data_IF_697673741954
#
_entry.id   IF_697673741954
#
_cell.length_a   1.000
_cell.length_b   1.000
_cell.length_c   1.000
_cell.angle_alpha   90.00
_cell.angle_beta   90.00
_cell.angle_gamma   90.00
#
_symmetry.space_group_name_H-M   'P 1'
#
loop_
_entity.id
_entity.type
_entity.pdbx_description
1 polymer ?
#
# COMPACT_ATOMS: atom_id res chain seq x y z
N UNK A 1 15.10 -14.01 -14.96
CA UNK A 1 14.08 -13.13 -14.63
C UNK A 1 12.43 -14.17 -14.98
N UNK A 2 12.48 -14.52 -13.91
CA UNK A 2 11.60 -15.40 -14.00
C UNK A 2 10.05 -14.83 -14.26
N UNK A 3 9.48 -15.89 -15.09
CA UNK A 3 7.98 -15.03 -15.62
C UNK A 3 7.12 -15.96 -14.18
N UNK A 4 7.41 -14.72 -13.09
CA UNK A 4 6.60 -14.81 -12.05
C UNK A 4 5.12 -14.21 -12.53
N UNK A 5 4.51 -14.42 -13.37
CA UNK A 5 3.58 -14.35 -14.45
C UNK A 5 1.95 -13.54 -13.95
N UNK A 6 2.34 -12.50 -14.47
CA UNK A 6 1.03 -11.50 -14.19
C UNK A 6 -0.08 -11.81 -12.99
N UNK A 7 -0.44 -12.64 -12.66
CA UNK A 7 -1.47 -13.26 -11.91
C UNK A 7 -1.23 -13.11 -10.52
N UNK A 8 0.03 -13.08 -10.32
CA UNK A 8 0.59 -13.08 -8.90
C UNK A 8 0.95 -11.68 -8.63
N UNK A 9 0.91 -10.82 -9.77
CA UNK A 9 1.20 -9.27 -9.81
C UNK A 9 -0.63 -8.58 -9.52
N UNK A 10 -1.39 -8.95 -10.21
CA UNK A 10 -2.83 -8.88 -10.09
C UNK A 10 -3.63 -9.18 -8.85
N UNK A 11 -2.94 -10.46 -8.11
CA UNK A 11 -3.34 -10.68 -6.75
C UNK A 11 -2.65 -9.92 -5.73
N UNK A 12 -1.78 -9.81 -5.75
CA UNK A 12 -0.71 -8.90 -4.83
C UNK A 12 -1.70 -7.32 -4.87
N UNK A 13 -1.86 -6.61 -6.15
CA UNK A 13 -2.53 -6.01 -6.02
C UNK A 13 -3.90 -5.76 -5.53
N UNK A 14 -4.75 -6.57 -5.53
CA UNK A 14 -6.24 -6.70 -4.96
C UNK A 14 -6.16 -6.60 -3.52
N UNK A 15 -4.63 -7.30 -3.27
CA UNK A 15 -4.20 -7.44 -1.80
C UNK A 15 -4.03 -6.36 -0.97
N UNK A 16 -3.15 -5.31 -1.79
CA UNK A 16 -2.53 -4.03 -1.34
C UNK A 16 -3.73 -2.82 -1.29
N UNK A 17 -4.88 -3.16 -2.35
CA UNK A 17 -5.69 -2.04 -2.21
C UNK A 17 -6.93 -2.79 -1.05
N UNK A 18 -7.01 -3.68 -0.62
CA UNK A 18 -7.64 -4.20 -0.26
C UNK A 18 -7.15 -3.80 1.83
N UNK A 19 -5.77 -4.24 1.61
CA UNK A 19 -5.28 -3.55 3.24
C UNK A 19 -5.42 -2.20 3.15
N UNK A 20 -5.40 -1.35 2.35
CA UNK A 20 -5.48 -0.19 2.61
C UNK A 20 -7.18 0.62 3.06
N UNK A 21 -7.86 -0.28 1.98
CA UNK A 21 -9.28 0.06 2.46
C UNK A 21 -9.48 -0.34 4.02
N UNK A 22 -8.97 -1.39 4.71
CA UNK A 22 -9.72 -1.48 6.00
C UNK A 22 -8.96 -0.69 6.77
N UNK A 23 -7.61 -0.27 6.44
CA UNK A 23 -7.23 0.99 7.67
C UNK A 23 -8.06 1.91 7.48
N UNK A 24 -8.71 2.50 6.41
CA UNK A 24 -9.30 3.73 6.05
C UNK A 24 -10.91 3.27 6.54
N UNK A 25 -11.24 2.16 6.42
CA UNK A 25 -12.71 1.29 7.23
C UNK A 25 -12.60 1.65 8.49
N UNK A 26 -11.44 1.02 9.64
CA UNK A 26 -10.73 0.94 10.87
C UNK A 26 -10.85 2.70 11.58
N UNK A 27 -10.71 3.59 10.69
CA UNK A 27 -10.82 5.03 11.15
C UNK A 27 -12.37 5.78 11.23
N UNK A 28 -13.30 4.60 11.10
CA UNK A 28 -14.87 5.22 11.01
C UNK A 28 -15.10 6.54 10.87
N UNK A 29 -14.46 7.26 9.84
CA UNK A 29 -14.03 8.60 9.12
C UNK A 29 -15.05 8.50 8.18
N UNK A 30 -16.90 8.59 7.92
CA UNK A 30 -16.93 8.49 6.52
C UNK A 30 -16.50 9.57 5.64
N UNK A 31 -16.23 10.83 6.08
CA UNK A 31 -15.75 11.64 5.07
C UNK A 31 -14.38 10.69 4.10
N UNK A 32 -13.53 10.09 5.28
CA UNK A 32 -11.92 8.90 4.56
C UNK A 32 -12.86 7.95 3.82
N UNK A 33 -14.00 6.89 4.31
CA UNK A 33 -14.43 5.96 3.56
C UNK A 33 -14.74 6.96 2.31
N UNK A 34 -15.88 7.73 2.12
CA UNK A 34 -16.36 8.42 1.10
C UNK A 34 -15.48 8.91 -0.31
N UNK A 35 -14.38 9.31 0.42
CA UNK A 35 -13.07 9.92 -0.79
C UNK A 35 -12.62 8.35 -1.20
N UNK A 36 -12.24 7.40 -0.54
CA UNK A 36 -11.51 6.65 -0.61
C UNK A 36 -12.18 5.52 -2.15
N UNK A 37 -13.47 5.23 -2.14
CA UNK A 37 -14.56 5.23 -3.07
C UNK A 37 -14.73 5.89 -4.32
N UNK A 38 -14.21 7.21 -4.32
CA UNK A 38 -13.80 8.33 -4.87
C UNK A 38 -12.88 8.60 -6.14
N UNK A 39 -11.57 8.38 -5.41
CA UNK A 39 -10.33 7.98 -5.69
C UNK A 39 -9.67 6.98 -6.20
N UNK A 40 -10.37 5.63 -6.36
CA UNK A 40 -9.94 4.41 -6.64
C UNK A 40 -9.25 4.25 -7.88
N UNK A 41 -9.50 4.86 -9.28
CA UNK A 41 -9.31 4.94 -11.00
C UNK A 41 -8.24 6.30 -10.85
N UNK A 42 -7.86 6.84 -9.93
CA UNK A 42 -6.38 7.44 -9.53
C UNK A 42 -5.69 6.73 -8.92
N UNK A 43 -6.12 6.01 -8.10
CA UNK A 43 -5.49 5.55 -6.71
C UNK A 43 -4.89 4.24 -7.80
N UNK A 44 -5.53 3.15 -8.11
CA UNK A 44 -5.05 2.33 -8.94
C UNK A 44 -4.33 2.40 -10.60
N UNK A 45 -4.33 3.87 -11.08
CA UNK A 45 -3.43 4.07 -12.13
C UNK A 45 -1.70 4.53 -11.18
N UNK A 46 -2.35 4.62 -10.42
CA UNK A 46 -0.79 5.29 -9.83
C UNK A 46 -0.19 3.78 -8.83
N UNK A 47 -0.90 3.20 -8.27
CA UNK A 47 -0.74 1.89 -7.34
C UNK A 47 0.06 0.75 -8.48
N UNK A 48 -0.74 0.60 -10.13
CA UNK A 48 0.07 -0.13 -10.73
C UNK A 48 0.99 0.19 -11.83
N UNK A 49 1.42 1.49 -11.68
CA UNK A 49 3.05 1.71 -11.79
C UNK A 49 4.08 1.37 -11.04
N UNK A 50 3.74 1.31 -9.57
CA UNK A 50 4.03 1.16 -8.45
C UNK A 50 4.69 -0.27 -8.46
N UNK A 51 3.91 -0.96 -9.05
CA UNK A 51 4.21 -2.43 -9.04
C UNK A 51 4.99 -2.40 -10.06
N UNK A 52 4.82 -2.15 -11.54
CA UNK A 52 5.79 -2.14 -12.88
C UNK A 52 7.17 -1.26 -12.32
N UNK A 53 7.67 -1.04 -11.38
CA UNK A 53 8.81 -0.06 -11.07
C UNK A 53 9.45 -1.07 -9.74
N UNK A 54 8.55 -1.41 -9.33
CA UNK A 54 9.38 -2.29 -7.77
C UNK A 54 10.08 -3.40 -8.29
N UNK A 55 11.47 -3.19 -7.76
CA UNK A 55 12.05 -4.23 -7.53
C UNK A 55 11.85 -5.69 -7.49
N UNK A 56 11.27 -5.88 -6.27
CA UNK A 56 11.21 -6.98 -5.40
C UNK A 56 9.72 -7.32 -4.59
N UNK A 57 8.67 -7.81 -4.48
CA UNK A 57 7.50 -8.14 -3.57
C UNK A 57 7.82 -8.08 -2.12
N UNK A 58 9.11 -8.64 -1.65
CA UNK A 58 9.56 -8.81 -0.32
C UNK A 58 9.62 -7.38 0.29
N UNK A 59 10.18 -6.27 -0.23
CA UNK A 59 10.15 -4.76 -0.11
C UNK A 59 8.83 -4.61 0.56
N UNK A 60 7.72 -4.60 -0.25
CA UNK A 60 6.43 -4.22 -0.07
C UNK A 60 5.56 -5.08 0.79
N UNK A 61 5.82 -6.17 1.22
CA UNK A 61 5.07 -6.99 2.36
C UNK A 61 6.16 -6.67 3.39
N UNK A 62 7.58 -5.98 3.83
CA UNK A 62 7.90 -5.82 4.72
C UNK A 62 7.25 -4.52 5.49
N UNK A 63 7.15 -3.60 4.43
CA UNK A 63 6.51 -2.02 5.29
C UNK A 63 4.77 -2.46 5.71
N UNK A 64 4.08 -3.71 5.05
CA UNK A 64 2.90 -3.90 5.06
C UNK A 64 3.17 -4.92 6.93
N UNK A 65 4.10 -4.96 7.26
CA UNK A 65 4.23 -6.28 8.32
C UNK A 65 4.49 -5.02 9.18
N UNK A 66 5.56 -4.27 9.40
CA UNK A 66 5.70 -2.87 10.24
C UNK A 66 4.30 -2.25 10.56
N UNK A 67 3.43 -2.33 9.93
CA UNK A 67 1.86 -1.22 9.87
C UNK A 67 0.60 -2.29 10.80
N UNK A 68 1.03 -3.55 10.47
CA UNK A 68 0.24 -4.59 11.19
C UNK A 68 0.92 -4.98 12.40
N UNK A 69 1.97 -4.97 13.04
CA UNK A 69 2.74 -5.21 13.82
C UNK A 69 2.35 -3.78 15.19
N UNK A 70 2.16 -2.37 14.21
CA UNK A 70 1.52 -1.60 15.09
C UNK A 70 0.13 -1.63 15.11
N UNK A 71 -0.64 -1.95 14.48
CA UNK A 71 -2.03 -2.21 14.83
C UNK A 71 -2.02 -3.05 16.16
N UNK A 72 -1.23 -3.92 15.88
CA UNK A 72 -1.34 -5.42 16.87
C UNK A 72 -1.11 -4.58 18.25
N UNK A 73 0.31 -4.02 17.77
CA UNK A 73 0.70 -3.51 19.26
C UNK A 73 0.21 -2.39 19.99
N UNK A 74 -0.85 -1.63 19.10
CA UNK A 74 -1.87 -0.54 19.56
C UNK A 74 -0.53 1.03 19.31
N UNK A 75 0.28 0.43 19.18
CA UNK A 75 1.59 1.62 19.10
C UNK A 75 1.10 2.78 17.66
N UNK A 76 0.77 3.61 18.18
CA UNK A 76 0.01 5.36 16.98
C UNK A 76 1.21 5.53 16.70
N UNK A 77 2.35 5.76 17.33
CA UNK A 77 3.51 6.61 16.80
C UNK A 77 4.39 5.60 15.95
N UNK A 78 4.45 4.11 16.37
CA UNK A 78 5.23 3.28 15.20
C UNK A 78 4.09 3.27 14.01
N UNK A 79 2.74 3.01 13.92
CA UNK A 79 2.03 3.18 12.79
C UNK A 79 1.97 4.34 12.42
N UNK A 80 2.42 5.41 12.89
CA UNK A 80 2.52 6.76 12.20
C UNK A 80 3.85 6.73 11.15
N UNK A 81 4.74 6.71 11.81
CA UNK A 81 6.26 6.59 10.93
C UNK A 81 6.17 5.42 10.25
N UNK A 82 5.70 4.13 10.21
CA UNK A 82 5.72 2.93 9.34
C UNK A 82 4.91 3.13 7.88
N UNK A 83 3.36 3.97 8.18
CA UNK A 83 3.13 4.28 7.01
C UNK A 83 3.57 5.60 6.22
N UNK A 84 4.29 6.64 6.97
CA UNK A 84 5.16 7.37 6.73
C UNK A 84 6.48 7.12 5.96
N UNK A 85 7.34 6.37 5.88
CA UNK A 85 7.84 5.92 5.68
C UNK A 85 7.98 4.58 4.38
N UNK A 86 6.97 3.99 4.41
CA UNK A 86 6.65 3.51 2.88
C UNK A 86 5.89 4.24 2.19
N UNK A 87 5.74 5.29 2.71
CA UNK A 87 4.72 6.67 0.99
C UNK A 87 6.24 7.15 0.58
N UNK A 88 7.15 7.65 1.55
CA UNK A 88 8.18 7.87 1.06
C UNK A 88 9.22 6.96 -0.15
N UNK A 89 9.40 5.57 0.03
CA UNK A 89 9.93 4.50 -0.24
C UNK A 89 9.14 4.65 -1.68
N UNK A 90 7.94 4.68 -1.64
CA UNK A 90 6.52 4.55 -3.33
C UNK A 90 6.95 6.04 -3.80
N UNK A 91 7.00 7.15 -3.54
CA UNK A 91 7.54 8.36 -3.95
C UNK A 91 8.84 7.93 -4.48
N UNK A 92 10.20 7.91 -3.92
CA UNK A 92 11.53 7.75 -4.63
C UNK A 92 11.22 6.55 -6.01
N UNK A 93 10.29 5.74 -5.91
CA UNK A 93 10.03 4.89 -6.89
C UNK A 93 9.69 5.51 -8.25
N UNK A 94 9.24 6.32 -8.22
CA UNK A 94 8.71 7.50 -8.91
C UNK A 94 9.48 8.66 -9.76
N UNK A 95 10.55 8.99 -8.59
CA UNK A 95 11.88 9.98 -9.14
C UNK A 95 12.81 9.70 -9.35
N UNK A 96 12.92 7.97 -9.87
CA UNK A 96 13.98 7.57 -10.80
C UNK A 96 13.61 6.83 -12.15
N UNK A 97 12.41 7.80 -12.51
CA UNK A 97 11.85 7.81 -14.16
C UNK A 97 12.77 9.30 -14.66
#
# INVERSE_FOLDING_TARGET
MDKVSHGLIEECYDADLQFHKEIILASHNPIFIKYYELIPKTVSSNQYFGFKYRNSLKDMISHHNKIMIAFDSKDSYLGYTSMYNHLEDVIQLFQHD
#
